data_IF_301183453836
#
_entry.id   IF_301183453836
#
_cell.length_a   1.000
_cell.length_b   1.000
_cell.length_c   1.000
_cell.angle_alpha   90.00
_cell.angle_beta   90.00
_cell.angle_gamma   90.00
#
_symmetry.space_group_name_H-M   'P 1'
#
loop_
_entity.id
_entity.type
_entity.pdbx_description
1 polymer ?
#
# COMPACT_ATOMS: atom_id res chain seq x y z
N UNK A 1 0.98 -1.97 15.67
CA UNK A 1 1.55 -2.61 15.02
C UNK A 1 0.77 -2.66 13.71
N UNK A 2 -0.67 -2.73 13.95
CA UNK A 2 -1.18 -2.88 12.23
C UNK A 2 -1.31 -1.33 11.92
N UNK A 3 -1.46 -0.16 12.83
CA UNK A 3 -1.53 1.10 12.27
C UNK A 3 -0.36 1.66 11.54
N UNK A 4 1.13 0.92 12.36
CA UNK A 4 2.32 1.49 12.25
C UNK A 4 2.32 0.83 11.13
N UNK A 5 2.16 -0.46 10.44
CA UNK A 5 2.11 -1.23 9.00
C UNK A 5 1.74 -0.67 8.27
N UNK A 6 0.81 0.12 8.40
CA UNK A 6 0.11 1.15 7.36
C UNK A 6 0.23 2.04 7.14
N UNK A 7 1.05 3.46 7.90
CA UNK A 7 1.61 4.38 7.93
C UNK A 7 2.96 3.90 7.72
N UNK A 8 3.47 3.06 7.59
CA UNK A 8 4.84 2.57 6.64
C UNK A 8 4.59 2.45 5.09
N UNK A 9 3.47 1.46 4.92
CA UNK A 9 3.73 1.25 3.62
C UNK A 9 3.22 2.42 3.03
N UNK A 10 1.86 3.53 3.23
CA UNK A 10 1.90 4.70 3.13
C UNK A 10 2.57 5.66 2.65
N UNK A 11 3.87 5.95 3.44
CA UNK A 11 4.81 5.79 3.49
C UNK A 11 5.64 5.96 2.22
N UNK A 12 6.03 4.52 2.08
CA UNK A 12 6.60 3.86 1.22
C UNK A 12 6.44 4.34 -0.59
N UNK A 13 4.78 4.37 -0.91
CA UNK A 13 3.77 4.39 -1.40
C UNK A 13 4.06 5.62 -2.12
N UNK A 14 4.19 6.88 -0.65
CA UNK A 14 4.08 8.64 -0.91
C UNK A 14 5.75 8.58 -1.72
N UNK A 15 6.65 7.75 -1.21
CA UNK A 15 7.93 7.85 -1.36
C UNK A 15 8.28 7.36 -2.62
N UNK A 16 7.61 6.63 -3.03
CA UNK A 16 7.81 5.77 -4.40
C UNK A 16 7.12 6.41 -5.85
N UNK A 17 5.98 7.04 -5.47
CA UNK A 17 4.69 7.26 -6.25
C UNK A 17 4.78 8.79 -6.26
N UNK A 18 5.00 9.52 -5.16
CA UNK A 18 4.61 11.06 -5.27
C UNK A 18 3.73 11.06 -4.68
N UNK A 19 2.47 10.28 -5.31
CA UNK A 19 0.93 11.16 -4.76
C UNK A 19 0.43 9.64 -4.47
N UNK A 20 -0.82 9.52 -3.76
CA UNK A 20 -1.52 8.50 -3.14
C UNK A 20 -2.66 9.02 -3.69
N UNK A 21 -3.62 8.21 -4.78
CA UNK A 21 -4.74 8.50 -4.42
C UNK A 21 -5.80 8.13 -3.03
N UNK A 22 -6.69 9.09 -3.26
CA UNK A 22 -7.32 8.82 -1.75
C UNK A 22 -8.34 7.15 -1.80
N UNK A 23 -8.60 6.99 -2.87
CA UNK A 23 -9.11 5.49 -2.81
C UNK A 23 -8.15 4.34 -2.69
N UNK A 24 -6.81 4.49 -3.11
CA UNK A 24 -5.66 3.79 -2.10
C UNK A 24 -5.72 3.75 -1.09
N UNK A 25 -5.51 4.66 -0.28
CA UNK A 25 -5.48 5.13 0.78
C UNK A 25 -6.97 4.19 2.14
N UNK A 26 -7.75 4.48 0.93
CA UNK A 26 -9.21 4.38 1.98
C UNK A 26 -9.34 2.14 1.90
N UNK A 27 -8.68 1.70 0.56
CA UNK A 27 -8.63 0.43 0.43
C UNK A 27 -7.54 -0.32 1.58
N UNK A 28 -6.62 0.45 2.10
CA UNK A 28 -5.01 0.16 2.93
C UNK A 28 -5.46 0.52 4.11
N UNK A 29 -6.48 1.21 4.07
CA UNK A 29 -7.17 0.86 5.23
C UNK A 29 -8.05 -0.20 6.15
N UNK A 30 -8.71 -0.43 5.31
CA UNK A 30 -9.29 -1.96 5.16
C UNK A 30 -8.80 -3.10 5.08
N UNK A 31 -7.18 -2.81 4.62
CA UNK A 31 -6.67 -4.27 4.79
C UNK A 31 -6.28 -5.12 6.77
N UNK A 32 -6.14 -6.07 6.54
CA UNK A 32 -5.67 -6.85 7.44
C UNK A 32 -4.11 -7.07 7.68
N UNK A 33 -3.48 -7.00 8.85
CA UNK A 33 -1.97 -7.08 8.89
C UNK A 33 -1.09 -7.81 8.16
N UNK A 34 -1.81 -9.31 7.75
CA UNK A 34 -1.51 -10.39 6.94
C UNK A 34 -1.29 -9.41 5.27
N UNK A 35 -2.25 -8.84 5.14
CA UNK A 35 -2.16 -7.98 3.50
C UNK A 35 -1.63 -7.02 3.69
N UNK A 36 -1.24 -6.06 4.98
CA UNK A 36 -0.46 -5.44 4.61
C UNK A 36 1.20 -5.23 4.44
N UNK A 37 1.33 -6.47 5.14
CA UNK A 37 2.72 -7.05 4.65
C UNK A 37 3.47 -7.41 3.74
N UNK A 38 1.98 -8.60 3.09
CA UNK A 38 2.28 -8.70 1.55
C UNK A 38 2.35 -7.67 0.74
N UNK A 39 1.81 -6.46 0.88
CA UNK A 39 1.55 -5.28 0.40
C UNK A 39 2.76 -4.60 0.80
N UNK A 40 3.84 -4.76 1.40
CA UNK A 40 5.09 -3.75 1.60
C UNK A 40 5.67 -4.47 0.79
N UNK A 41 6.15 -5.96 0.38
CA UNK A 41 6.83 -6.34 -0.52
C UNK A 41 7.07 -6.43 -1.83
N UNK A 42 5.30 -6.30 -1.85
CA UNK A 42 4.98 -5.41 -3.67
C UNK A 42 5.01 -4.30 -3.87
N UNK A 43 4.97 -3.15 -2.73
CA UNK A 43 5.65 -2.30 -3.21
C UNK A 43 6.43 -1.73 -3.12
N UNK A 44 7.33 -2.50 -2.68
CA UNK A 44 9.08 -2.63 -3.25
C UNK A 44 9.61 -2.98 -4.36
N UNK A 45 8.57 -3.89 -4.96
CA UNK A 45 9.06 -4.73 -6.56
C UNK A 45 7.97 -4.25 -7.46
N UNK A 46 7.05 -3.25 -7.13
CA UNK A 46 6.39 -2.86 -8.33
C UNK A 46 6.80 -1.55 -9.17
N UNK A 47 7.07 -1.11 -9.93
CA UNK A 47 6.99 -0.14 -10.62
C UNK A 47 6.00 0.97 -11.20
N UNK A 48 5.12 0.87 -10.76
CA UNK A 48 4.37 1.59 -10.79
C UNK A 48 3.13 1.90 -9.68
N UNK A 49 2.37 2.85 -9.50
CA UNK A 49 1.04 2.62 -8.61
C UNK A 49 0.12 1.92 -9.09
N UNK A 50 0.06 1.45 -10.56
CA UNK A 50 -0.90 1.30 -11.32
C UNK A 50 -1.13 -0.54 -10.66
N UNK A 51 0.39 -0.97 -11.23
CA UNK A 51 0.82 -2.22 -11.14
C UNK A 51 0.13 -2.11 -9.36
N UNK A 52 0.58 -1.74 -8.59
CA UNK A 52 0.37 -2.30 -6.82
C UNK A 52 -1.20 -2.17 -6.96
N UNK A 53 -1.65 -1.31 -7.76
CA UNK A 53 -3.09 -1.57 -7.23
C UNK A 53 -3.77 -2.87 -7.48
N UNK A 54 -3.33 -3.58 -8.78
CA UNK A 54 -3.78 -4.61 -8.95
C UNK A 54 -3.32 -5.54 -7.95
N UNK A 55 -2.53 -5.78 -7.01
CA UNK A 55 -2.44 -7.16 -5.91
C UNK A 55 -3.11 -6.01 -4.93
N UNK A 56 -3.87 -5.12 -4.81
CA UNK A 56 -5.22 -4.90 -3.71
C UNK A 56 -6.18 -5.53 -3.71
N UNK A 57 -6.81 -6.51 -2.67
CA UNK A 57 -7.96 -7.07 -2.53
C UNK A 57 -8.66 -6.53 -2.59
N UNK A 58 -10.10 -6.89 -3.67
CA UNK A 58 -11.44 -6.35 -3.99
C UNK A 58 -12.32 -6.05 -2.75
#
# INVERSE_FOLDING_TARGET
>A
IQQERRGSLERILKLRFSEIPVEISVRIQALTLEQLEELMATALTVNSLDEFTQHLPN
#
